data_IF_275679986486
#
_entry.id   IF_275679986486
#
_cell.length_a   1.000
_cell.length_b   1.000
_cell.length_c   1.000
_cell.angle_alpha   90.00
_cell.angle_beta   90.00
_cell.angle_gamma   90.00
#
_symmetry.space_group_name_H-M   'P 1'
#
loop_
_entity.id
_entity.type
_entity.pdbx_description
1 polymer ?
#
# COMPACT_ATOMS: atom_id res chain seq x y z
N UNK A 1 17.48 -7.70 8.80
CA UNK A 1 16.97 -6.04 9.36
C UNK A 1 17.11 -5.95 10.24
N UNK A 2 17.54 -4.70 10.86
CA UNK A 2 17.39 -4.21 12.11
C UNK A 2 16.73 -3.84 12.89
N UNK A 3 16.17 -3.28 14.31
CA UNK A 3 15.43 -3.15 14.93
C UNK A 3 14.69 -1.81 14.27
N UNK A 4 15.89 -0.99 14.23
CA UNK A 4 15.34 0.82 13.66
C UNK A 4 15.20 0.64 12.60
N UNK A 5 15.42 -0.52 11.42
CA UNK A 5 15.10 -0.23 10.33
C UNK A 5 13.22 -1.07 10.16
N UNK A 6 13.22 -1.85 11.15
CA UNK A 6 11.43 -2.69 11.14
C UNK A 6 10.60 -1.25 12.04
N UNK A 7 11.31 0.05 12.80
CA UNK A 7 10.51 0.81 13.41
C UNK A 7 10.10 2.02 12.62
N UNK A 8 11.08 2.50 11.71
CA UNK A 8 10.96 3.48 10.21
C UNK A 8 10.12 2.44 9.45
N UNK A 9 10.08 1.72 9.29
CA UNK A 9 9.23 1.14 8.28
C UNK A 9 7.91 0.97 8.73
N UNK A 10 7.90 0.76 10.16
CA UNK A 10 6.33 0.93 10.50
C UNK A 10 5.58 1.95 10.92
N UNK A 11 6.52 3.11 11.10
CA UNK A 11 6.07 4.63 11.01
C UNK A 11 5.95 4.95 9.14
N UNK A 12 6.72 4.95 8.01
CA UNK A 12 6.49 5.21 6.93
C UNK A 12 5.30 4.11 6.76
N UNK A 13 5.00 3.14 6.88
CA UNK A 13 3.51 2.39 7.14
C UNK A 13 2.50 3.18 7.16
N UNK A 14 2.23 3.78 8.47
CA UNK A 14 1.10 4.72 9.02
C UNK A 14 1.45 5.72 8.23
N UNK A 15 2.56 6.34 7.93
CA UNK A 15 2.35 7.42 6.94
C UNK A 15 1.96 7.44 5.16
N UNK A 16 2.50 5.97 4.50
CA UNK A 16 1.32 5.85 3.38
C UNK A 16 0.36 5.49 3.65
N UNK A 17 -0.29 4.88 5.15
CA UNK A 17 -1.88 4.27 5.14
C UNK A 17 -2.76 5.70 5.06
N UNK A 18 -2.33 6.67 6.17
CA UNK A 18 -2.77 8.35 6.30
C UNK A 18 -2.78 8.59 4.91
N UNK A 19 -1.97 8.61 4.04
CA UNK A 19 -1.83 9.44 3.03
C UNK A 19 -3.14 8.56 1.56
N UNK A 20 -3.15 7.08 1.76
CA UNK A 20 -4.13 6.19 1.03
C UNK A 20 -5.68 6.59 2.05
N UNK A 21 -5.84 6.52 3.08
CA UNK A 21 -7.16 7.18 3.71
C UNK A 21 -7.56 8.59 3.35
N UNK A 22 -6.59 9.73 2.98
CA UNK A 22 -6.84 10.98 2.34
C UNK A 22 -7.24 10.69 1.26
N UNK A 23 -6.47 10.29 0.04
CA UNK A 23 -7.16 10.01 -0.91
C UNK A 23 -8.25 9.16 -1.43
N UNK A 24 -8.74 7.82 -0.45
CA UNK A 24 -9.73 7.73 -0.75
C UNK A 24 -10.65 8.55 -0.14
N UNK A 25 -10.76 9.23 0.95
CA UNK A 25 -11.43 10.09 1.62
C UNK A 25 -11.92 11.74 0.15
N UNK A 26 -10.80 11.73 -0.92
CA UNK A 26 -10.89 12.93 -1.61
C UNK A 26 -11.79 11.95 -2.83
N UNK A 27 -11.33 11.03 -3.14
CA UNK A 27 -11.47 10.20 -4.47
C UNK A 27 -13.09 10.12 -4.65
N UNK A 28 -13.45 9.33 -3.50
CA UNK A 28 -14.87 8.72 -3.36
C UNK A 28 -16.29 9.96 -3.77
N UNK A 29 -16.32 11.28 -3.43
CA UNK A 29 -17.09 12.24 -3.65
C UNK A 29 -17.00 12.93 -5.08
N UNK A 30 -15.63 12.02 -5.98
CA UNK A 30 -15.17 12.88 -7.36
C UNK A 30 -15.74 12.40 -7.81
N UNK A 31 -16.31 10.69 -7.48
CA UNK A 31 -17.03 9.16 -8.28
C UNK A 31 -15.46 8.89 -8.89
N UNK A 32 -14.49 8.81 -8.51
CA UNK A 32 -13.31 7.92 -8.75
C UNK A 32 -12.98 6.36 -8.66
N UNK A 33 -14.00 6.06 -7.60
CA UNK A 33 -14.10 5.05 -7.27
C UNK A 33 -15.89 4.72 -6.67
N UNK A 34 -16.70 4.65 -7.93
CA UNK A 34 -17.76 4.60 -8.07
C UNK A 34 -17.76 3.16 -9.00
N UNK A 35 -17.22 2.77 -8.88
CA UNK A 35 -17.09 1.15 -10.43
C UNK A 35 -17.02 2.18 -11.81
N UNK A 36 -17.27 2.87 -12.04
CA UNK A 36 -16.94 3.29 -13.55
C UNK A 36 -15.46 3.48 -14.23
N UNK A 37 -14.56 4.21 -15.50
CA UNK A 37 -13.92 3.83 -16.16
C UNK A 37 -12.93 4.89 -14.93
N UNK A 38 -13.26 5.61 -14.18
CA UNK A 38 -12.06 6.46 -13.33
C UNK A 38 -11.50 5.63 -12.75
N UNK A 39 -12.71 4.69 -12.25
CA UNK A 39 -11.80 3.93 -10.87
C UNK A 39 -11.27 2.82 -11.71
N UNK A 40 -11.29 1.69 -12.85
CA UNK A 40 -10.19 1.21 -13.60
C UNK A 40 -9.35 1.83 -13.58
N UNK A 41 -8.93 2.77 -14.51
CA UNK A 41 -7.81 4.19 -14.20
C UNK A 41 -6.76 4.58 -12.99
N UNK A 42 -8.03 4.61 -11.83
CA UNK A 42 -7.12 4.85 -10.67
C UNK A 42 -6.76 3.06 -9.55
N UNK A 43 -7.58 1.97 -10.53
CA UNK A 43 -6.45 0.76 -10.07
C UNK A 43 -5.38 0.94 -10.86
N UNK A 44 -5.56 0.84 -12.14
CA UNK A 44 -4.34 0.89 -13.05
C UNK A 44 -3.23 1.50 -12.38
N UNK A 45 -3.12 2.53 -12.12
CA UNK A 45 -2.48 3.96 -11.65
C UNK A 45 -1.93 2.77 -10.29
N UNK A 46 -2.22 2.51 -9.76
CA UNK A 46 -1.95 1.77 -8.48
C UNK A 46 -0.59 1.04 -8.61
N UNK A 47 -0.29 0.52 -9.46
CA UNK A 47 0.43 -0.44 -10.18
C UNK A 47 2.41 0.09 -9.94
N UNK A 48 2.33 1.60 -10.28
CA UNK A 48 3.22 1.92 -10.11
C UNK A 48 3.36 2.83 -9.16
N UNK A 49 2.38 3.30 -8.32
CA UNK A 49 2.33 3.76 -7.28
C UNK A 49 3.17 2.60 -6.42
N UNK A 50 2.41 1.72 -6.05
CA UNK A 50 3.40 0.52 -5.46
C UNK A 50 4.58 0.59 -5.60
N UNK A 51 5.05 0.09 -6.88
CA UNK A 51 6.19 -0.27 -7.03
C UNK A 51 7.40 1.24 -6.93
N UNK A 52 6.53 2.08 -6.95
CA UNK A 52 7.75 3.29 -6.58
C UNK A 52 7.40 3.43 -4.84
N UNK A 53 6.71 2.87 -4.36
CA UNK A 53 6.45 3.40 -3.29
C UNK A 53 7.53 2.29 -2.08
N UNK A 54 7.22 1.04 -2.83
CA UNK A 54 8.23 0.23 -2.10
C UNK A 54 9.91 0.04 -2.39
N UNK A 55 10.22 0.56 -3.75
CA UNK A 55 11.25 0.79 -4.20
C UNK A 55 12.39 2.07 -3.19
N UNK A 56 11.54 3.14 -3.07
CA UNK A 56 11.93 4.34 -2.08
C UNK A 56 12.24 3.75 -0.60
N UNK A 57 10.55 2.77 0.17
CA UNK A 57 11.21 3.22 1.25
C UNK A 57 12.09 2.03 1.17
N UNK A 58 12.23 0.72 0.51
CA UNK A 58 13.16 -0.02 0.48
C UNK A 58 14.80 0.69 0.68
N UNK A 59 15.25 1.96 -0.62
CA UNK A 59 16.28 2.57 -0.41
C UNK A 59 16.47 3.32 1.01
N UNK A 60 15.35 4.26 1.61
CA UNK A 60 15.08 5.12 2.76
C UNK A 60 16.02 3.67 3.56
N UNK A 61 15.35 2.35 4.47
CA UNK A 61 15.78 2.22 5.18
C UNK A 61 17.43 1.06 4.87
N UNK A 62 18.02 1.53 3.94
CA UNK A 62 18.84 0.83 3.33
C UNK A 62 18.99 -0.85 3.22
N UNK A 63 18.03 -1.23 2.30
CA UNK A 63 17.70 -2.57 2.65
C UNK A 63 18.41 -3.35 1.45
N UNK A 64 19.40 -4.48 1.97
CA UNK A 64 19.58 -5.25 1.78
C UNK A 64 18.93 -6.56 0.11
N UNK A 65 19.60 -6.61 -0.43
CA UNK A 65 19.63 -7.88 -1.37
C UNK A 65 18.34 -8.91 -1.17
N UNK A 66 16.94 -9.00 -1.63
CA UNK A 66 16.34 -9.73 -1.25
C UNK A 66 15.23 -9.63 0.39
N UNK A 67 15.45 -8.30 0.37
CA UNK A 67 14.79 -8.01 1.45
C UNK A 67 13.18 -6.73 1.12
N UNK A 68 13.31 -6.82 0.06
CA UNK A 68 12.33 -6.02 -0.70
C UNK A 68 10.55 -6.38 -0.34
N UNK A 69 10.31 -7.88 -0.20
CA UNK A 69 9.39 -8.55 0.49
C UNK A 69 9.22 -8.07 2.13
N UNK A 70 10.40 -8.22 3.00
CA UNK A 70 10.46 -7.66 4.22
C UNK A 70 9.85 -6.69 3.94
N UNK A 71 10.21 -5.17 3.35
CA UNK A 71 9.98 -4.17 3.77
C UNK A 71 8.06 -3.79 3.38
N UNK A 72 7.58 -4.88 2.18
CA UNK A 72 6.52 -4.47 1.86
C UNK A 72 5.57 -5.16 2.80
N UNK A 73 5.71 -6.59 3.16
CA UNK A 73 5.03 -6.81 4.32
C UNK A 73 5.17 -5.71 5.34
N UNK A 74 5.94 -5.40 6.20
CA UNK A 74 5.74 -4.26 6.98
C UNK A 74 5.01 -3.32 7.53
N UNK A 75 5.29 -2.86 5.90
CA UNK A 75 4.22 -1.45 5.50
C UNK A 75 2.98 -2.19 6.06
N UNK A 76 2.99 -3.34 4.68
CA UNK A 76 1.25 -3.33 4.39
C UNK A 76 0.61 -3.96 5.99
N UNK A 77 1.63 -4.69 6.92
CA UNK A 77 0.97 -4.90 8.16
C UNK A 77 0.28 -3.84 8.74
N UNK A 78 1.18 -2.60 9.06
CA UNK A 78 0.95 -1.68 9.83
C UNK A 78 -0.39 -1.02 9.27
N UNK A 79 -0.15 -0.58 8.05
CA UNK A 79 -1.38 -0.17 6.83
C UNK A 79 -2.80 -0.87 7.32
N UNK A 80 -3.10 -2.45 7.08
CA UNK A 80 -4.10 -3.38 7.40
C UNK A 80 -4.43 -3.07 8.81
N UNK A 81 -3.59 -3.12 9.87
CA UNK A 81 -3.96 -2.93 10.94
C UNK A 81 -4.46 -1.40 11.52
N UNK A 82 -3.82 -1.03 10.67
CA UNK A 82 -4.78 0.73 10.70
C UNK A 82 -6.09 0.81 9.88
N UNK A 83 -6.88 0.39 8.96
CA UNK A 83 -7.44 0.14 8.14
C UNK A 83 -8.56 -0.36 9.11
N UNK A 84 -8.31 -1.60 9.36
CA UNK A 84 -8.97 -2.62 10.23
C UNK A 84 -9.70 -1.61 11.47
N UNK A 85 -9.17 -0.96 12.24
CA UNK A 85 -9.43 -0.04 13.35
C UNK A 85 -10.28 1.48 13.10
N UNK A 86 -9.87 1.81 11.85
CA UNK A 86 -10.26 2.76 11.31
C UNK A 86 -11.53 3.12 10.25
N UNK A 87 -11.67 1.42 9.89
CA UNK A 87 -13.24 1.52 8.79
C UNK A 87 -14.00 0.85 9.95
N UNK A 88 -13.77 0.08 10.93
CA UNK A 88 -14.29 -0.41 12.48
C UNK A 88 -15.38 0.69 13.08
N UNK A 89 -14.12 1.63 13.81
CA UNK A 89 -14.53 2.65 15.17
C UNK A 89 -14.39 4.29 14.04
N UNK A 90 -13.94 4.27 13.05
CA UNK A 90 -13.58 5.98 12.42
C UNK A 90 -14.17 6.01 11.24
N UNK A 91 -15.12 5.00 10.66
CA UNK A 91 -15.50 5.20 9.02
C UNK A 91 -15.45 6.41 8.46
N UNK A 92 -16.23 6.99 9.32
CA UNK A 92 -16.18 9.03 8.65
C UNK A 92 -15.06 9.51 8.13
N UNK A 93 -13.28 8.59 8.49
CA UNK A 93 -12.39 8.82 8.10
C UNK A 93 -12.52 8.97 6.34
N UNK A 94 -12.63 8.09 6.14
CA UNK A 94 -12.77 7.61 4.76
C UNK A 94 -13.85 7.91 4.00
N UNK A 95 -15.25 8.24 4.52
CA UNK A 95 -16.20 8.42 3.60
C UNK A 95 -17.64 9.01 4.94
N UNK A 96 -18.12 9.86 5.00
CA UNK A 96 -19.68 9.60 5.62
C UNK A 96 -20.60 9.00 5.40
N UNK A 97 -20.69 8.36 4.21
CA UNK A 97 -21.42 7.08 3.09
C UNK A 97 -20.85 5.87 3.43
N UNK A 98 -20.71 5.29 4.41
CA UNK A 98 -20.67 4.14 4.63
C UNK A 98 -20.39 2.80 3.91
N UNK A 99 -21.72 2.95 2.58
CA UNK A 99 -21.80 1.89 1.24
C UNK A 99 -20.26 2.02 0.63
N UNK A 100 -20.35 3.80 0.00
CA UNK A 100 -19.28 3.48 -0.59
C UNK A 100 -17.83 3.44 -0.02
N UNK A 101 -17.59 3.17 1.12
CA UNK A 101 -16.10 2.74 1.83
C UNK A 101 -15.79 1.50 1.50
N UNK A 102 -16.74 0.62 0.83
CA UNK A 102 -16.45 -0.98 0.50
C UNK A 102 -15.67 -0.81 -1.17
N UNK A 103 -15.35 0.53 -2.01
CA UNK A 103 -15.09 0.53 -3.19
C UNK A 103 -13.56 1.28 -2.70
N UNK A 104 -13.01 2.04 -1.74
CA UNK A 104 -12.18 2.50 -0.89
C UNK A 104 -11.75 1.21 -0.82
N UNK A 105 -11.95 0.16 0.25
CA UNK A 105 -11.76 -1.04 0.85
C UNK A 105 -11.11 -1.99 -0.69
N UNK A 106 -11.84 -2.06 -1.12
CA UNK A 106 -11.19 -3.04 -2.64
C UNK A 106 -10.42 -2.53 -2.96
N UNK A 107 -10.17 -0.88 -3.81
CA UNK A 107 -8.49 -0.14 -3.37
C UNK A 107 -7.67 -0.91 -3.01
N UNK A 108 -7.87 -0.46 -1.31
CA UNK A 108 -6.58 -0.57 -0.39
C UNK A 108 -6.04 -2.40 -0.59
N UNK A 109 -7.18 -3.06 -0.69
CA UNK A 109 -6.64 -4.89 -0.89
C UNK A 109 -6.02 -4.67 -2.40
N UNK A 110 -6.30 -4.12 -3.38
CA UNK A 110 -5.81 -4.33 -4.18
C UNK A 110 -4.44 -3.56 -4.36
N UNK A 111 -4.05 -2.50 -3.85
CA UNK A 111 -2.83 -2.12 -3.85
C UNK A 111 -1.88 -2.57 -2.96
N UNK A 112 -2.56 -3.18 -1.59
CA UNK A 112 -1.78 -3.97 -0.76
C UNK A 112 -1.01 -5.25 -1.59
N UNK A 113 -2.00 -5.87 -2.14
CA UNK A 113 -1.63 -7.13 -3.41
C UNK A 113 -0.63 -6.79 -4.43
N UNK A 114 -0.82 -5.61 -5.32
CA UNK A 114 0.15 -5.60 -6.05
C UNK A 114 1.47 -5.17 -5.25
N UNK A 115 1.51 -4.20 -4.15
CA UNK A 115 2.75 -3.99 -3.03
C UNK A 115 3.68 -5.21 -3.08
N UNK A 116 2.64 -6.37 -2.77
CA UNK A 116 3.25 -7.53 -2.13
C UNK A 116 3.97 -8.33 -3.67
N UNK A 117 3.20 -8.19 -4.60
CA UNK A 117 3.56 -8.75 -5.89
C UNK A 117 4.61 -8.68 -6.52
N UNK A 118 4.84 -7.08 -6.37
CA UNK A 118 6.08 -5.94 -7.18
C UNK A 118 7.21 -6.53 -6.20
N UNK A 119 7.18 -6.73 -4.82
CA UNK A 119 8.41 -6.67 -3.82
C UNK A 119 8.94 -8.83 -3.79
N UNK A 120 7.81 -9.46 -4.41
CA UNK A 120 8.04 -10.61 -5.04
C UNK A 120 9.19 -10.98 -6.08
N UNK A 121 8.70 -10.62 -7.03
CA UNK A 121 9.14 -10.52 -8.22
C UNK A 121 10.54 -9.65 -8.68
N UNK A 122 10.71 -8.46 -7.90
CA UNK A 122 11.60 -8.06 -7.63
C UNK A 122 13.15 -8.87 -6.80
N UNK A 123 12.45 -9.79 -5.37
CA UNK A 123 13.61 -10.65 -5.10
C UNK A 123 13.99 -11.54 -5.57
N UNK A 124 12.49 -11.71 -6.39
CA UNK A 124 12.94 -13.59 -7.65
C UNK A 124 14.32 -13.41 -8.63
N UNK A 125 13.53 -12.05 -9.40
CA UNK A 125 14.82 -11.45 -10.02
C UNK A 125 15.93 -11.40 -9.67
N UNK A 126 16.45 -10.81 -8.35
CA UNK A 126 17.30 -10.53 -7.58
C UNK A 126 18.21 -11.53 -7.41
N UNK A 127 17.43 -12.70 -7.27
CA UNK A 127 18.38 -14.00 -6.80
C UNK A 127 18.80 -14.47 -7.85
N UNK A 128 17.87 -14.66 -9.35
CA UNK A 128 18.22 -15.12 -10.14
C UNK A 128 19.52 -14.62 -11.03
N UNK A 129 19.24 -13.44 -10.45
CA UNK A 129 20.85 -12.72 -11.10
C UNK A 129 22.24 -12.74 -10.83
N UNK A 130 22.19 -13.67 -9.32
CA UNK A 130 23.10 -14.46 -8.54
C UNK A 130 23.90 -15.69 -9.14
N UNK A 131 22.74 -16.40 -9.49
CA UNK A 131 22.89 -17.90 -9.96
C UNK A 131 23.67 -18.02 -11.50
N UNK A 132 23.41 -16.77 -12.18
CA UNK A 132 24.30 -16.62 -13.32
C UNK A 132 25.48 -16.54 -13.40
#
# INVERSE_FOLDING_TARGET
MTTLQIIVLGFLGAVIWFIAAMFIRLALPLGWLDGGLLTVLVFAGSLPTAAVSIELAHRLVGGGLGQRIKTAAIISLVGLLLDGIAITWTPALYSPDRAAISFGGAWLLWTVGLTLAWALVRDAAATRSRAA
#
